data_IF_985344670213
#
_entry.id   IF_985344670213
#
_cell.length_a   1.000
_cell.length_b   1.000
_cell.length_c   1.000
_cell.angle_alpha   90.00
_cell.angle_beta   90.00
_cell.angle_gamma   90.00
#
_symmetry.space_group_name_H-M   'P 1'
#
loop_
_entity.id
_entity.type
_entity.pdbx_description
1 polymer ?
#
# COMPACT_ATOMS: atom_id res chain seq x y z
N UNK A 1 -23.80 -5.53 -18.70
CA UNK A 1 -24.10 -4.95 -19.49
C UNK A 1 -24.57 -3.56 -17.82
N UNK A 2 -25.18 -3.92 -17.40
CA UNK A 2 -25.92 -2.78 -15.92
C UNK A 2 -24.75 -2.53 -14.91
N UNK A 3 -23.63 -3.68 -14.83
CA UNK A 3 -22.62 -3.37 -13.92
C UNK A 3 -22.07 -2.36 -14.27
N UNK A 4 -21.09 -2.13 -15.97
CA UNK A 4 -20.36 -1.28 -16.23
C UNK A 4 -21.71 0.26 -16.25
N UNK A 5 -22.59 0.35 -16.25
CA UNK A 5 -23.74 1.54 -16.04
C UNK A 5 -23.11 2.15 -14.63
N UNK A 6 -23.52 1.07 -13.44
CA UNK A 6 -23.09 1.29 -12.26
C UNK A 6 -21.62 1.68 -11.66
N UNK A 7 -20.57 1.17 -12.72
CA UNK A 7 -19.18 1.48 -12.65
C UNK A 7 -19.09 3.19 -13.02
N UNK A 8 -19.63 3.59 -14.30
CA UNK A 8 -19.93 4.62 -14.98
C UNK A 8 -20.24 5.59 -13.73
N UNK A 9 -21.60 5.39 -13.63
CA UNK A 9 -22.58 6.20 -12.61
C UNK A 9 -22.15 6.70 -11.45
N UNK A 10 -21.04 5.53 -10.54
CA UNK A 10 -20.16 6.20 -9.72
C UNK A 10 -19.04 6.83 -9.65
N UNK A 11 -18.69 6.82 -10.72
CA UNK A 11 -17.46 7.50 -11.62
C UNK A 11 -17.94 9.39 -11.74
N UNK A 12 -19.09 9.30 -12.15
CA UNK A 12 -19.58 10.35 -12.49
C UNK A 12 -19.97 11.29 -11.44
N UNK A 13 -20.54 10.54 -10.52
CA UNK A 13 -21.18 11.11 -9.00
C UNK A 13 -19.74 11.49 -8.16
N UNK A 14 -18.45 11.15 -8.00
CA UNK A 14 -17.27 11.48 -7.65
C UNK A 14 -16.89 12.39 -8.51
N UNK A 15 -17.18 12.84 -9.48
CA UNK A 15 -16.85 14.25 -10.44
C UNK A 15 -17.70 15.27 -10.06
N UNK A 16 -18.70 14.89 -9.72
CA UNK A 16 -19.91 15.96 -9.78
C UNK A 16 -19.65 15.99 -8.10
N UNK A 17 -19.42 15.84 -7.28
CA UNK A 17 -19.08 15.95 -6.00
C UNK A 17 -17.84 16.74 -5.80
N UNK A 18 -17.13 16.61 -6.77
CA UNK A 18 -15.41 17.38 -6.71
C UNK A 18 -16.08 18.65 -7.01
N UNK A 19 -16.90 18.60 -8.28
CA UNK A 19 -17.38 20.23 -8.43
C UNK A 19 -18.00 21.02 -7.82
N UNK A 20 -18.59 20.26 -6.99
CA UNK A 20 -19.57 20.73 -5.93
C UNK A 20 -18.82 21.48 -4.92
N UNK A 21 -18.17 20.74 -4.46
CA UNK A 21 -16.58 21.13 -3.59
C UNK A 21 -16.14 22.69 -4.44
N UNK A 22 -15.87 22.62 -5.53
CA UNK A 22 -15.57 23.91 -5.85
C UNK A 22 -16.29 25.19 -5.78
N UNK A 23 -17.68 24.92 -5.99
CA UNK A 23 -18.26 26.19 -5.83
C UNK A 23 -18.75 25.84 -4.38
N UNK A 24 -18.99 25.50 -3.09
CA UNK A 24 -19.53 25.50 -2.07
C UNK A 24 -17.84 25.93 -1.17
N UNK A 25 -17.01 25.34 -1.30
CA UNK A 25 -15.63 25.96 -0.79
C UNK A 25 -14.92 26.76 -1.19
N UNK A 26 -14.01 26.18 -2.49
CA UNK A 26 -13.07 26.87 -3.44
C UNK A 26 -12.83 26.06 -4.09
N UNK A 27 -12.29 26.74 -5.32
CA UNK A 27 -11.49 26.09 -6.76
C UNK A 27 -10.26 25.52 -5.70
N UNK A 28 -9.52 26.07 -4.99
CA UNK A 28 -8.54 25.81 -4.61
C UNK A 28 -8.47 24.06 -3.47
N UNK A 29 -9.54 24.42 -2.83
CA UNK A 29 -9.94 23.33 -2.19
C UNK A 29 -10.15 21.65 -2.92
N UNK A 30 -10.89 21.69 -3.93
CA UNK A 30 -11.42 20.76 -4.78
C UNK A 30 -10.32 20.74 -5.63
N UNK A 31 -9.11 21.10 -6.03
CA UNK A 31 -7.69 20.97 -7.08
C UNK A 31 -6.68 20.31 -5.95
N UNK A 32 -7.11 20.66 -4.37
CA UNK A 32 -6.29 20.00 -3.70
C UNK A 32 -6.65 18.67 -3.21
N UNK A 33 -8.31 18.13 -2.93
CA UNK A 33 -9.02 17.17 -2.81
C UNK A 33 -8.50 16.35 -4.12
N UNK A 34 -8.98 16.71 -5.08
CA UNK A 34 -8.11 15.63 -6.57
C UNK A 34 -7.02 15.46 -6.36
N UNK A 35 -5.93 16.53 -5.91
CA UNK A 35 -4.62 16.34 -5.99
C UNK A 35 -4.20 15.02 -5.44
N UNK A 36 -4.51 15.33 -3.80
CA UNK A 36 -4.17 14.17 -2.79
C UNK A 36 -4.87 12.26 -3.41
N UNK A 37 -6.34 12.62 -3.52
CA UNK A 37 -6.79 11.47 -4.35
C UNK A 37 -6.12 11.13 -5.51
N UNK A 38 -5.26 11.42 -6.53
CA UNK A 38 -4.36 10.87 -7.58
C UNK A 38 -3.37 10.25 -6.49
N UNK A 39 -2.43 11.30 -5.78
CA UNK A 39 -1.74 10.62 -5.37
C UNK A 39 -1.60 9.21 -4.73
N UNK A 40 -3.33 9.26 -3.83
CA UNK A 40 -3.28 8.11 -3.14
C UNK A 40 -3.93 6.80 -3.85
N UNK A 41 -3.79 7.09 -4.65
CA UNK A 41 -4.75 6.27 -5.87
C UNK A 41 -2.90 5.73 -6.74
N UNK A 42 -2.13 6.40 -6.86
CA UNK A 42 -1.12 5.85 -7.42
C UNK A 42 -0.15 5.32 -6.15
N UNK A 43 -0.55 5.74 -4.93
CA UNK A 43 0.11 4.72 -3.88
C UNK A 43 -0.61 3.63 -3.32
N UNK A 44 -2.04 3.17 -3.92
CA UNK A 44 -2.41 2.57 -3.67
C UNK A 44 -1.93 1.25 -4.64
N UNK A 45 -1.84 1.37 -5.99
CA UNK A 45 -1.20 1.10 -6.89
C UNK A 45 -0.17 0.41 -6.56
N UNK A 46 1.32 1.04 -6.21
CA UNK A 46 2.20 0.86 -5.64
C UNK A 46 2.42 0.06 -4.56
N UNK A 47 1.38 -0.24 -3.49
CA UNK A 47 1.56 -0.98 -2.47
C UNK A 47 0.47 -2.34 -3.01
N UNK A 48 -0.33 -2.13 -4.23
CA UNK A 48 -0.99 -3.19 -4.63
C UNK A 48 0.64 -4.17 -5.30
N UNK A 49 1.21 -3.56 -5.97
CA UNK A 49 1.99 -4.00 -6.80
C UNK A 49 3.20 -4.86 -5.62
N UNK A 50 3.52 -4.02 -4.66
CA UNK A 50 4.33 -4.47 -3.60
C UNK A 50 3.78 -5.87 -2.39
N UNK A 51 2.11 -6.07 -2.57
CA UNK A 51 1.55 -7.45 -2.01
C UNK A 51 1.53 -8.53 -3.50
N UNK A 52 1.51 -7.77 -4.84
CA UNK A 52 1.86 -9.15 -5.86
C UNK A 52 2.90 -9.40 -6.18
N UNK A 53 3.82 -8.68 -6.33
CA UNK A 53 5.27 -8.76 -6.74
C UNK A 53 6.14 -9.31 -5.93
N UNK A 54 6.29 -8.15 -5.19
CA UNK A 54 7.65 -7.83 -3.81
C UNK A 54 7.39 -8.73 -2.57
N UNK A 55 5.88 -9.10 -2.26
CA UNK A 55 6.09 -10.32 -1.67
C UNK A 55 6.33 -9.74 -0.39
N UNK A 56 5.23 -8.88 0.52
CA UNK A 56 5.44 -8.48 1.73
C UNK A 56 5.15 -9.85 3.09
N UNK A 57 4.49 -10.79 2.05
CA UNK A 57 5.06 -12.16 3.00
C UNK A 57 6.65 -13.00 2.76
N UNK A 58 7.12 -12.29 1.85
CA UNK A 58 9.00 -12.16 1.79
C UNK A 58 9.41 -12.32 2.88
N UNK A 59 9.07 -10.93 3.54
CA UNK A 59 9.94 -10.72 4.67
C UNK A 59 10.10 -11.64 5.95
N UNK A 60 8.52 -12.11 5.84
CA UNK A 60 8.38 -13.38 6.57
C UNK A 60 9.73 -14.32 6.48
N UNK A 61 9.96 -15.27 5.12
CA UNK A 61 10.55 -15.81 5.00
C UNK A 61 12.38 -15.79 4.93
N UNK A 62 12.31 -14.89 4.99
CA UNK A 62 13.70 -14.12 5.01
C UNK A 62 14.12 -13.85 6.38
N UNK A 63 12.95 -13.58 7.27
CA UNK A 63 13.08 -13.78 8.97
C UNK A 63 13.66 -15.27 9.42
N UNK A 64 12.58 -16.05 8.98
CA UNK A 64 12.92 -17.19 9.46
C UNK A 64 14.29 -18.05 9.29
N UNK A 65 14.36 -17.49 7.88
CA UNK A 65 16.03 -18.00 7.24
C UNK A 65 17.35 -17.29 8.15
N UNK A 66 17.36 -16.11 8.45
CA UNK A 66 18.08 -14.89 9.73
C UNK A 66 17.70 -15.84 10.90
N UNK A 67 17.01 -16.44 11.29
CA UNK A 67 16.82 -17.35 12.84
C UNK A 67 17.27 -18.53 12.89
N UNK A 68 17.21 -19.49 11.53
CA UNK A 68 17.98 -20.57 11.07
C UNK A 68 19.45 -20.43 11.31
N UNK A 69 20.05 -19.28 10.44
CA UNK A 69 21.28 -18.88 10.65
C UNK A 69 21.94 -18.75 12.09
N UNK A 70 20.98 -17.91 13.13
CA UNK A 70 21.10 -17.87 14.33
C UNK A 70 21.87 -19.08 15.00
N UNK A 71 20.01 -19.95 14.73
CA UNK A 71 20.24 -21.14 15.58
C UNK A 71 21.60 -22.12 15.35
N UNK A 72 22.12 -22.25 13.91
CA UNK A 72 23.48 -22.40 13.54
C UNK A 72 24.65 -22.13 14.05
N UNK A 73 24.82 -21.06 14.18
CA UNK A 73 26.19 -20.74 14.72
C UNK A 73 26.01 -20.75 16.38
N UNK A 74 24.58 -20.71 17.27
CA UNK A 74 24.97 -20.95 18.28
C UNK A 74 25.24 -22.10 18.76
N UNK A 75 24.21 -23.35 17.45
CA UNK A 75 25.04 -24.83 18.00
C UNK A 75 26.47 -24.85 17.55
N UNK A 76 27.20 -24.66 16.56
CA UNK A 76 28.03 -25.08 15.93
C UNK A 76 29.32 -24.10 16.77
N UNK A 77 29.33 -22.91 17.42
CA UNK A 77 30.14 -22.40 18.27
C UNK A 77 30.81 -23.23 19.36
N UNK A 78 32.05 -23.07 19.36
CA UNK A 78 32.89 -23.79 20.49
C UNK A 78 32.63 -22.89 21.73
N UNK A 79 31.93 -24.00 22.81
CA UNK A 79 31.72 -23.51 24.05
C UNK A 79 33.14 -23.09 24.61
N UNK A 80 32.47 -21.20 24.54
CA UNK A 80 33.87 -20.81 25.49
C UNK A 80 33.16 -21.27 27.37
N UNK A 81 34.31 -21.56 27.60
CA UNK A 81 34.81 -21.90 28.84
C UNK A 81 35.24 -20.88 29.77
N UNK A 82 34.94 -19.56 29.97
CA UNK A 82 35.17 -18.62 30.24
C UNK A 82 34.56 -17.89 31.38
N UNK A 83 34.62 -18.52 32.44
CA UNK A 83 34.51 -17.84 34.02
C UNK A 83 35.56 -17.48 34.57
#
# INVERSE_FOLDING_TARGET
MMENLKISLLFALVAFLILITGFVQSWNTALLILNMGLISAIMSLGVNLQWGFAGLFNVGIMGFVALGGLATVLVSAPPVYEA
#
